data_IF_599848543967
#
_entry.id   IF_599848543967
#
_cell.length_a   1.000
_cell.length_b   1.000
_cell.length_c   1.000
_cell.angle_alpha   90.00
_cell.angle_beta   90.00
_cell.angle_gamma   90.00
#
_symmetry.space_group_name_H-M   'P 1'
#
loop_
_entity.id
_entity.type
_entity.pdbx_description
1 polymer ?
#
# COMPACT_ATOMS: atom_id res chain seq x y z
N UNK A 1 -35.99 10.09 15.92
CA UNK A 1 -35.84 9.71 14.90
C UNK A 1 -34.88 9.83 13.95
N UNK A 2 -33.60 9.74 13.59
CA UNK A 2 -32.68 10.36 12.78
C UNK A 2 -33.57 10.26 11.36
N UNK A 3 -33.52 11.18 10.77
CA UNK A 3 -33.99 11.40 9.35
C UNK A 3 -33.29 10.48 7.86
N UNK A 4 -34.12 9.22 7.81
CA UNK A 4 -33.10 8.58 6.87
C UNK A 4 -33.01 8.57 5.36
N UNK A 5 -33.57 10.27 4.96
CA UNK A 5 -33.51 10.54 3.69
C UNK A 5 -32.26 11.41 3.75
N UNK A 6 -31.14 11.84 5.05
CA UNK A 6 -29.96 12.67 5.03
C UNK A 6 -28.77 11.04 4.76
N UNK A 7 -29.05 10.49 5.03
CA UNK A 7 -28.22 9.24 4.42
C UNK A 7 -28.34 8.40 3.55
N UNK A 8 -29.28 8.34 2.95
CA UNK A 8 -29.72 8.04 1.42
C UNK A 8 -28.82 9.59 1.14
N UNK A 9 -29.42 10.57 0.89
CA UNK A 9 -28.69 11.53 0.00
C UNK A 9 -27.11 11.41 0.20
N UNK A 10 -26.43 11.23 1.88
CA UNK A 10 -24.76 11.23 2.40
C UNK A 10 -24.75 9.88 1.35
N UNK A 11 -24.89 8.81 0.88
CA UNK A 11 -24.64 7.57 0.25
C UNK A 11 -24.88 7.81 -1.57
N UNK A 12 -26.10 8.16 -1.92
CA UNK A 12 -25.98 8.80 -3.22
C UNK A 12 -24.48 9.75 -3.49
N UNK A 13 -24.22 10.58 -2.93
CA UNK A 13 -22.84 11.35 -3.41
C UNK A 13 -22.20 10.61 -3.16
N UNK A 14 -21.73 9.61 -2.23
CA UNK A 14 -20.68 8.82 -2.17
C UNK A 14 -20.23 8.26 -3.30
N UNK A 15 -21.65 7.59 -3.53
CA UNK A 15 -21.60 6.42 -4.93
C UNK A 15 -21.02 6.99 -6.00
N UNK A 16 -22.20 8.86 -6.38
CA UNK A 16 -21.38 9.53 -7.55
C UNK A 16 -19.81 10.18 -7.84
N UNK A 17 -19.36 10.03 -6.30
CA UNK A 17 -18.24 10.38 -6.14
C UNK A 17 -17.09 8.99 -6.90
N UNK A 18 -17.34 7.66 -6.03
CA UNK A 18 -16.85 6.48 -6.07
C UNK A 18 -16.65 6.32 -7.30
N UNK A 19 -17.86 6.67 -8.23
CA UNK A 19 -18.10 6.53 -9.98
C UNK A 19 -17.17 6.77 -10.73
N UNK A 20 -16.96 8.47 -10.17
CA UNK A 20 -15.59 9.47 -10.68
C UNK A 20 -14.09 8.58 -10.49
N UNK A 21 -13.91 8.00 -9.79
CA UNK A 21 -12.64 7.95 -8.46
C UNK A 21 -11.89 6.67 -9.64
N UNK A 22 -10.64 7.00 -10.41
CA UNK A 22 -9.94 5.87 -10.86
C UNK A 22 -9.00 5.93 -9.45
N UNK A 23 -9.49 4.31 -9.60
CA UNK A 23 -8.32 3.21 -7.94
C UNK A 23 -8.42 2.49 -8.63
N UNK A 24 -7.11 1.21 -8.14
CA UNK A 24 -7.02 -0.02 -7.98
C UNK A 24 -7.71 -0.44 -6.76
N UNK A 25 -8.95 -1.55 -7.02
CA UNK A 25 -9.81 -2.14 -6.15
C UNK A 25 -9.02 -2.96 -5.25
N UNK A 26 -8.10 -2.72 -4.12
CA UNK A 26 -7.28 -3.76 -3.37
C UNK A 26 -8.06 -3.27 -2.26
N UNK A 27 -9.06 -4.78 -2.02
CA UNK A 27 -9.89 -4.88 -0.81
C UNK A 27 -8.95 -5.51 0.15
N UNK A 28 -8.11 -4.76 0.90
CA UNK A 28 -7.77 -6.14 2.12
C UNK A 28 -8.65 -6.06 3.36
N UNK A 29 -8.91 -7.04 4.10
CA UNK A 29 -8.81 -7.68 5.40
C UNK A 29 -8.28 -6.46 6.42
N UNK A 30 -9.22 -6.29 7.43
CA UNK A 30 -8.48 -5.59 8.75
C UNK A 30 -8.76 -6.31 9.65
N UNK A 31 -6.84 -7.02 10.17
CA UNK A 31 -7.23 -7.80 11.32
C UNK A 31 -6.77 -6.64 12.67
N UNK A 32 -7.41 -7.48 13.39
CA UNK A 32 -8.06 -6.43 14.73
C UNK A 32 -8.09 -7.58 15.89
N UNK A 33 -7.11 -7.30 16.55
CA UNK A 33 -6.95 -7.94 17.93
C UNK A 33 -7.91 -7.44 19.07
N UNK A 34 -8.95 -7.66 19.78
CA UNK A 34 -9.61 -7.43 20.67
C UNK A 34 -9.18 -7.97 22.02
N UNK A 35 -8.81 -7.57 23.39
CA UNK A 35 -8.46 -8.13 24.32
C UNK A 35 -9.87 -7.63 25.26
N UNK A 36 -10.12 -9.30 25.88
CA UNK A 36 -11.48 -9.85 26.48
C UNK A 36 -11.22 -9.26 27.83
N UNK A 37 -12.75 -9.20 28.76
CA UNK A 37 -12.19 -8.61 30.13
C UNK A 37 -11.66 -9.53 31.31
N UNK A 38 -11.68 -11.26 30.72
CA UNK A 38 -11.13 -12.49 30.63
C UNK A 38 -9.62 -12.42 29.87
N UNK A 39 -9.00 -11.29 29.49
CA UNK A 39 -7.66 -11.68 29.64
C UNK A 39 -7.06 -12.15 28.31
N UNK A 40 -8.25 -13.09 27.62
CA UNK A 40 -7.97 -13.39 26.07
C UNK A 40 -8.27 -12.45 25.58
N UNK A 41 -7.35 -13.06 24.02
CA UNK A 41 -7.49 -12.19 22.77
C UNK A 41 -7.88 -12.80 21.74
N UNK A 42 -8.99 -11.81 21.42
CA UNK A 42 -10.30 -12.36 19.80
C UNK A 42 -9.55 -11.73 19.22
N UNK A 43 -9.13 -12.21 17.84
CA UNK A 43 -8.77 -12.00 16.73
C UNK A 43 -10.42 -11.62 15.67
N UNK A 44 -10.22 -10.32 15.10
CA UNK A 44 -11.66 -9.85 14.43
C UNK A 44 -10.99 -9.79 12.98
N UNK A 45 -11.87 -10.15 11.90
CA UNK A 45 -11.27 -9.67 10.74
C UNK A 45 -12.67 -9.07 10.29
N UNK A 46 -12.19 -7.54 9.71
CA UNK A 46 -13.06 -6.71 9.60
C UNK A 46 -12.62 -6.10 8.20
N UNK A 47 -13.94 -6.54 7.30
CA UNK A 47 -13.97 -5.93 6.14
C UNK A 47 -14.87 -4.76 5.95
N UNK A 48 -14.64 -3.62 4.69
CA UNK A 48 -15.05 -2.20 4.84
C UNK A 48 -16.62 -2.57 4.58
N UNK A 49 -17.13 -1.46 5.07
CA UNK A 49 -18.84 -1.81 4.67
C UNK A 49 -19.36 -0.21 3.86
N UNK A 50 -20.16 -0.55 2.85
CA UNK A 50 -20.51 0.98 2.69
C UNK A 50 -20.28 1.81 3.52
N UNK A 51 -20.80 2.09 4.78
CA UNK A 51 -20.94 3.29 5.45
C UNK A 51 -19.31 3.74 6.21
N UNK A 52 -18.34 2.50 6.19
CA UNK A 52 -17.04 2.93 6.11
C UNK A 52 -16.48 3.92 5.02
N UNK A 53 -17.09 3.59 3.36
CA UNK A 53 -16.78 4.05 2.32
C UNK A 53 -17.55 4.47 1.99
N UNK A 54 -18.18 5.46 2.45
CA UNK A 54 -18.84 6.45 2.15
C UNK A 54 -18.11 7.83 3.18
N UNK A 55 -17.84 7.47 4.39
CA UNK A 55 -17.14 8.37 5.27
C UNK A 55 -16.22 8.45 4.96
N UNK A 56 -14.87 7.60 3.84
CA UNK A 56 -13.53 7.72 3.25
C UNK A 56 -14.11 8.34 2.21
N UNK A 57 -15.00 8.25 1.41
CA UNK A 57 -15.25 9.53 0.27
C UNK A 57 -14.83 10.56 0.76
N UNK A 58 -15.87 11.50 1.46
CA UNK A 58 -16.24 12.60 2.59
C UNK A 58 -14.94 12.89 3.00
N UNK A 59 -13.96 12.21 3.35
CA UNK A 59 -12.56 12.53 4.19
C UNK A 59 -11.82 12.85 2.56
N UNK A 60 -11.53 11.99 2.02
CA UNK A 60 -10.96 12.25 0.48
C UNK A 60 -11.18 13.90 -0.31
N UNK A 61 -12.51 13.87 -0.26
CA UNK A 61 -12.91 15.18 -1.01
C UNK A 61 -12.81 16.33 -0.36
N UNK A 62 -12.59 15.95 1.07
CA UNK A 62 -12.63 17.64 2.54
C UNK A 62 -10.86 17.46 2.06
N UNK A 63 -9.81 16.31 2.23
CA UNK A 63 -8.62 16.43 2.40
C UNK A 63 -8.27 17.27 0.75
N UNK A 64 -9.09 16.93 -0.44
CA UNK A 64 -8.11 17.13 -2.09
C UNK A 64 -8.90 18.87 -1.09
N UNK A 65 -10.49 19.50 -1.61
CA UNK A 65 -10.74 20.43 -1.17
C UNK A 65 -10.15 21.54 -0.82
N UNK A 66 -9.51 21.28 0.68
CA UNK A 66 -8.92 22.14 1.41
C UNK A 66 -7.39 21.60 0.95
N UNK A 67 -6.67 20.82 0.30
CA UNK A 67 -5.10 20.80 -0.22
C UNK A 67 -5.33 21.76 -1.26
N UNK A 68 -6.29 21.83 -2.37
CA UNK A 68 -6.52 22.92 -3.39
C UNK A 68 -6.73 23.70 -2.86
N UNK A 69 -7.66 24.58 -1.91
CA UNK A 69 -7.46 25.91 -1.64
C UNK A 69 -6.15 26.76 -0.96
N UNK A 70 -5.87 26.02 0.09
CA UNK A 70 -4.86 26.41 0.59
C UNK A 70 -3.24 26.57 -0.43
N UNK A 71 -3.28 25.61 -1.68
CA UNK A 71 -2.19 25.57 -2.17
C UNK A 71 -2.05 26.87 -3.23
N UNK A 72 -3.38 26.93 -3.68
CA UNK A 72 -3.81 27.60 -4.46
C UNK A 72 -3.68 29.76 -3.91
N UNK A 73 -3.73 29.71 -2.59
CA UNK A 73 -3.33 29.88 -1.58
C UNK A 73 -2.11 30.45 -1.33
N UNK A 74 -0.97 29.78 -1.75
CA UNK A 74 0.30 29.93 -1.64
C UNK A 74 0.49 29.67 -0.24
N UNK A 75 0.05 28.85 0.77
CA UNK A 75 0.31 28.01 2.16
C UNK A 75 0.96 26.89 2.04
N UNK A 76 2.06 27.29 3.16
CA UNK A 76 3.38 25.91 3.17
C UNK A 76 2.43 25.38 3.64
N UNK A 77 2.18 23.39 3.28
CA UNK A 77 1.76 22.72 3.74
C UNK A 77 2.41 21.30 3.18
N UNK A 78 2.63 20.63 4.51
CA UNK A 78 2.73 19.22 4.39
C UNK A 78 1.76 18.09 3.65
N UNK A 79 2.21 18.13 2.06
CA UNK A 79 1.04 17.50 1.41
C UNK A 79 1.38 15.98 1.86
N UNK A 80 0.57 15.59 1.24
CA UNK A 80 0.67 13.50 1.50
C UNK A 80 0.55 13.34 -0.22
N UNK A 81 1.93 12.93 -0.25
CA UNK A 81 2.51 12.24 -1.56
C UNK A 81 2.25 11.20 -1.65
N UNK A 82 1.88 10.63 -2.77
CA UNK A 82 2.09 9.11 -3.27
C UNK A 82 2.62 8.95 -4.59
N UNK A 83 3.84 8.32 -4.97
CA UNK A 83 4.37 8.20 -6.03
C UNK A 83 3.43 6.99 -7.15
N UNK A 84 3.84 7.43 -8.11
CA UNK A 84 3.63 6.64 -9.43
C UNK A 84 4.68 5.20 -8.91
N UNK A 85 4.06 3.92 -9.61
CA UNK A 85 4.77 2.84 -10.24
C UNK A 85 6.61 2.77 -9.94
N UNK A 86 7.50 2.23 -9.84
CA UNK A 86 8.47 2.47 -9.73
C UNK A 86 8.95 1.39 -11.55
N UNK A 87 9.62 1.84 -11.78
CA UNK A 87 9.88 1.49 -13.60
C UNK A 87 10.73 0.17 -13.58
N UNK A 88 11.44 -0.27 -12.22
CA UNK A 88 11.98 -1.45 -12.54
C UNK A 88 11.35 -2.27 -12.29
N UNK A 89 10.56 -2.28 -10.80
CA UNK A 89 9.42 -2.36 -10.19
C UNK A 89 8.51 -3.46 -11.69
N UNK A 90 7.74 -2.73 -12.24
CA UNK A 90 7.02 -2.49 -13.41
C UNK A 90 7.49 -3.79 -14.56
N UNK A 91 8.49 -3.52 -14.84
CA UNK A 91 9.76 -4.60 -15.55
C UNK A 91 9.49 -5.92 -14.91
N UNK A 92 10.14 -5.80 -13.53
CA UNK A 92 9.79 -7.33 -12.61
C UNK A 92 8.69 -7.93 -12.66
N UNK A 93 7.71 -6.78 -12.61
CA UNK A 93 6.43 -7.59 -12.48
C UNK A 93 6.05 -8.00 -13.83
N UNK A 94 6.14 -7.28 -15.05
CA UNK A 94 5.85 -7.56 -16.31
C UNK A 94 6.94 -9.58 -16.66
N UNK A 95 7.87 -9.24 -16.45
CA UNK A 95 8.74 -10.28 -16.42
C UNK A 95 8.08 -11.92 -15.55
N UNK A 96 7.81 -11.47 -14.49
CA UNK A 96 6.60 -12.48 -13.69
C UNK A 96 5.45 -13.30 -14.47
N UNK A 97 4.12 -12.12 -15.30
CA UNK A 97 3.53 -12.03 -15.64
C UNK A 97 3.58 -12.63 -17.21
N UNK A 98 4.41 -12.83 -17.85
CA UNK A 98 4.93 -13.23 -18.94
C UNK A 98 5.41 -14.49 -19.11
N UNK A 99 6.26 -15.01 -17.09
CA UNK A 99 6.63 -16.00 -17.18
C UNK A 99 5.56 -17.11 -16.75
N UNK A 100 4.67 -16.94 -16.05
CA UNK A 100 3.37 -17.11 -15.93
C UNK A 100 2.58 -17.51 -17.01
N UNK A 101 2.54 -17.11 -18.07
CA UNK A 101 2.18 -17.07 -19.13
C UNK A 101 0.48 -16.22 -19.62
N UNK A 102 0.96 -15.07 -18.77
CA UNK A 102 -0.19 -14.25 -18.67
C UNK A 102 -0.42 -13.35 -19.41
N UNK A 103 -1.09 -13.30 -20.70
CA UNK A 103 -1.19 -12.24 -21.25
C UNK A 103 -1.35 -10.40 -20.55
N UNK A 104 -0.66 -9.76 -20.11
CA UNK A 104 -0.88 -8.52 -19.56
C UNK A 104 0.46 -7.88 -19.52
N UNK A 105 0.43 -6.83 -20.35
CA UNK A 105 1.71 -6.39 -19.91
C UNK A 105 1.39 -4.69 -19.44
N UNK A 106 2.04 -4.47 -18.45
CA UNK A 106 1.41 -3.14 -17.94
C UNK A 106 2.86 -2.21 -18.41
N UNK A 107 2.51 -0.97 -19.10
CA UNK A 107 3.30 -0.12 -20.07
C UNK A 107 4.15 0.89 -18.66
N UNK A 108 5.28 0.38 -19.61
CA UNK A 108 6.49 1.38 -19.05
C UNK A 108 5.83 3.35 -18.47
N UNK A 109 6.52 3.48 -17.57
CA UNK A 109 5.57 4.63 -16.99
C UNK A 109 6.67 5.79 -17.84
N UNK A 110 6.07 6.28 -18.07
CA UNK A 110 6.99 7.63 -19.02
C UNK A 110 6.37 8.89 -18.26
N UNK A 111 7.25 9.40 -17.77
CA UNK A 111 6.88 10.45 -16.55
C UNK A 111 6.81 11.82 -17.05
N UNK A 112 6.00 12.69 -17.44
CA UNK A 112 6.14 14.28 -17.78
C UNK A 112 5.39 14.71 -16.83
N UNK A 113 6.14 15.58 -15.94
CA UNK A 113 5.06 16.46 -14.80
C UNK A 113 5.01 17.90 -15.74
N UNK A 114 3.91 18.55 -14.60
CA UNK A 114 3.47 20.32 -15.50
C UNK A 114 4.58 20.98 -15.69
N UNK A 115 4.65 21.63 -16.29
CA UNK A 115 5.52 22.71 -17.37
C UNK A 115 6.58 22.07 -17.90
N UNK A 116 7.40 21.00 -17.88
CA UNK A 116 8.54 20.27 -18.38
C UNK A 116 8.46 20.06 -20.05
N UNK A 117 8.89 20.56 -20.71
CA UNK A 117 9.06 20.21 -22.47
C UNK A 117 9.93 19.17 -22.46
N UNK A 118 10.07 17.99 -23.12
CA UNK A 118 10.57 16.98 -23.36
C UNK A 118 12.49 17.09 -23.25
N UNK A 119 12.75 16.66 -21.62
CA UNK A 119 14.32 16.89 -21.85
C UNK A 119 14.89 16.28 -20.26
N UNK A 120 14.99 14.72 -20.40
CA UNK A 120 16.76 14.63 -19.80
C UNK A 120 16.44 14.19 -17.70
N UNK A 121 15.30 14.93 -17.58
CA UNK A 121 15.11 14.93 -15.78
C UNK A 121 14.37 13.77 -15.11
N UNK A 122 14.47 12.33 -15.22
CA UNK A 122 13.31 11.45 -14.95
C UNK A 122 14.57 11.20 -13.89
N UNK A 123 16.15 11.47 -13.90
CA UNK A 123 16.99 11.13 -12.50
C UNK A 123 16.46 11.89 -11.31
N UNK A 124 16.37 13.39 -11.91
CA UNK A 124 16.33 14.47 -10.81
C UNK A 124 15.20 14.03 -9.41
N UNK A 125 13.70 13.33 -10.41
CA UNK A 125 12.72 13.47 -9.63
C UNK A 125 12.46 12.60 -8.82
N UNK A 126 13.49 11.32 -9.35
CA UNK A 126 13.89 9.87 -8.64
C UNK A 126 14.78 10.26 -7.70
N UNK A 127 15.92 11.18 -7.66
CA UNK A 127 16.67 11.76 -6.99
C UNK A 127 15.81 12.57 -5.86
N UNK A 128 14.75 13.43 -6.10
CA UNK A 128 14.22 13.98 -5.04
C UNK A 128 13.39 12.89 -4.27
N UNK A 129 12.96 11.94 -4.82
CA UNK A 129 12.39 10.60 -4.18
C UNK A 129 13.32 10.07 -2.94
N UNK A 130 14.84 10.44 -3.63
CA UNK A 130 15.83 8.96 -2.88
C UNK A 130 16.53 9.92 -1.95
N UNK A 131 16.60 11.19 -2.49
CA UNK A 131 17.96 12.09 -1.38
C UNK A 131 17.15 13.35 -0.87
N UNK A 132 16.44 13.29 -0.03
CA UNK A 132 16.57 14.64 1.09
C UNK A 132 17.65 15.25 1.78
N UNK A 133 18.51 16.28 0.50
CA UNK A 133 19.73 16.88 0.90
C UNK A 133 18.94 18.12 0.40
N UNK A 134 18.80 19.10 1.13
CA UNK A 134 18.34 20.52 1.50
C UNK A 134 19.23 21.66 0.34
N UNK A 135 18.74 22.06 -1.11
CA UNK A 135 18.90 23.34 -1.72
C UNK A 135 18.34 24.53 -1.11
N UNK A 136 19.16 25.35 -0.71
CA UNK A 136 18.29 26.63 -0.44
C UNK A 136 17.54 27.56 -1.35
N UNK A 137 15.80 27.88 -1.13
CA UNK A 137 15.28 28.39 -2.08
C UNK A 137 15.26 29.95 -1.97
N UNK A 138 15.54 30.73 -3.48
CA UNK A 138 14.98 31.99 -3.52
C UNK A 138 13.98 32.68 -2.67
N UNK A 139 14.09 33.48 -1.68
CA UNK A 139 12.78 33.77 -1.40
C UNK A 139 12.12 34.92 -1.82
N UNK A 140 11.31 34.72 -3.29
CA UNK A 140 10.84 36.02 -4.05
C UNK A 140 9.53 35.35 -4.74
N UNK A 141 8.26 36.35 -3.71
CA UNK A 141 7.11 35.80 -4.41
C UNK A 141 6.88 36.44 -5.51
N UNK A 142 6.38 35.53 -6.82
CA UNK A 142 6.00 36.18 -8.06
C UNK A 142 4.78 36.77 -7.78
N UNK A 143 4.72 37.72 -8.74
CA UNK A 143 3.36 38.13 -8.83
C UNK A 143 2.28 37.18 -10.09
N UNK A 144 1.17 37.08 -9.70
CA UNK A 144 0.19 36.46 -10.01
C UNK A 144 0.43 37.14 -11.68
N UNK A 145 0.44 36.62 -12.79
CA UNK A 145 0.15 36.72 -13.97
C UNK A 145 -1.05 35.80 -14.51
N UNK A 146 -2.11 36.06 -15.10
CA UNK A 146 -3.12 35.73 -15.41
C UNK A 146 -2.76 34.62 -16.73
N UNK A 147 -3.45 33.42 -17.09
CA UNK A 147 -3.83 32.41 -18.20
C UNK A 147 -2.51 31.58 -18.66
N UNK A 148 -1.21 31.18 -18.13
CA UNK A 148 -0.72 29.96 -18.93
C UNK A 148 0.05 29.62 -17.60
N UNK A 149 0.31 30.09 -16.95
CA UNK A 149 1.24 29.45 -15.49
C UNK A 149 0.18 28.16 -14.87
N UNK A 150 0.73 27.34 -14.86
CA UNK A 150 0.72 26.23 -13.85
C UNK A 150 0.98 26.41 -12.31
N UNK A 151 -0.28 27.06 -11.38
CA UNK A 151 -0.13 27.34 -10.08
C UNK A 151 1.04 26.41 -9.21
N UNK A 152 2.34 27.32 -9.05
CA UNK A 152 3.63 27.07 -8.46
C UNK A 152 3.30 25.46 -7.77
N UNK A 153 2.19 24.85 -6.99
CA UNK A 153 2.36 24.23 -6.04
C UNK A 153 1.73 22.99 -7.04
N UNK A 154 1.70 23.23 -8.31
CA UNK A 154 1.54 21.72 -9.08
C UNK A 154 2.34 21.60 -9.99
N UNK A 155 3.88 22.57 -10.24
CA UNK A 155 5.03 22.26 -10.95
C UNK A 155 5.53 21.16 -10.94
N UNK A 156 5.68 19.80 -9.73
CA UNK A 156 6.43 18.56 -9.36
C UNK A 156 5.09 17.59 -10.22
N UNK A 157 3.76 17.84 -10.18
CA UNK A 157 2.96 16.99 -10.02
C UNK A 157 2.90 16.28 -11.52
N UNK A 158 2.88 14.88 -11.69
CA UNK A 158 2.68 14.05 -12.82
C UNK A 158 1.35 14.37 -13.14
N UNK A 159 1.45 14.54 -14.77
CA UNK A 159 1.02 15.36 -16.05
C UNK A 159 -0.77 14.31 -15.56
N UNK A 160 -1.73 15.36 -15.63
CA UNK A 160 -3.23 14.11 -15.37
C UNK A 160 -3.31 12.69 -16.38
N UNK A 161 -3.08 13.47 -17.64
CA UNK A 161 -3.30 12.27 -18.39
C UNK A 161 -2.35 11.17 -18.80
N UNK A 162 -0.72 11.45 -18.21
CA UNK A 162 -0.13 10.86 -18.05
C UNK A 162 -0.63 9.49 -16.71
N UNK A 163 -0.68 10.21 -15.75
CA UNK A 163 -1.60 9.27 -14.64
C UNK A 163 -2.36 8.81 -14.59
N UNK A 164 -3.69 9.29 -15.60
CA UNK A 164 -4.81 8.59 -16.21
C UNK A 164 -4.27 7.40 -17.23
N UNK A 165 -3.30 7.30 -17.73
CA UNK A 165 -2.98 6.17 -18.56
C UNK A 165 -2.65 5.66 -17.99
N UNK A 166 -1.45 5.66 -16.86
CA UNK A 166 -1.13 4.45 -15.96
C UNK A 166 -1.81 3.49 -15.14
N UNK A 167 -2.89 4.49 -14.80
CA UNK A 167 -3.73 3.68 -13.45
C UNK A 167 -5.13 2.98 -14.60
N UNK A 168 -5.18 3.53 -15.91
CA UNK A 168 -6.39 2.67 -16.89
C UNK A 168 -5.57 0.89 -17.05
N UNK A 169 -4.25 1.73 -17.37
CA UNK A 169 -3.86 0.15 -17.53
C UNK A 169 -3.61 -0.74 -16.48
N UNK A 170 -3.48 -0.05 -14.91
CA UNK A 170 -3.20 -1.20 -14.02
C UNK A 170 -4.60 -1.31 -13.79
N UNK A 171 -6.06 -0.66 -13.99
CA UNK A 171 -6.97 -1.18 -13.61
C UNK A 171 -7.44 -2.44 -14.43
N UNK A 172 -7.08 -2.09 -15.91
CA UNK A 172 -7.16 -3.46 -16.68
C UNK A 172 -6.36 -4.80 -17.23
N UNK A 173 -5.13 -4.68 -16.39
CA UNK A 173 -4.70 -5.72 -15.52
C UNK A 173 -5.45 -6.17 -14.72
N UNK A 174 -5.42 -5.74 -13.44
CA UNK A 174 -6.76 -6.25 -12.61
C UNK A 174 -8.20 -7.04 -12.89
N UNK A 175 -8.45 -6.48 -13.72
CA UNK A 175 -9.81 -6.55 -14.66
C UNK A 175 -9.60 -7.72 -15.49
N UNK A 176 -8.59 -8.16 -16.27
CA UNK A 176 -8.11 -9.18 -17.07
C UNK A 176 -7.43 -10.32 -16.13
N UNK A 177 -7.11 -10.14 -15.10
CA UNK A 177 -6.90 -11.06 -13.61
C UNK A 177 -8.19 -11.79 -12.95
N UNK A 178 -9.51 -10.90 -13.17
CA UNK A 178 -10.49 -11.57 -12.25
C UNK A 178 -11.00 -12.98 -13.11
N UNK A 179 -10.79 -12.87 -14.35
CA UNK A 179 -10.62 -13.80 -15.10
C UNK A 179 -10.00 -15.11 -15.10
N UNK A 180 -9.06 -15.25 -14.42
CA UNK A 180 -8.11 -15.69 -14.59
C UNK A 180 -8.24 -17.22 -13.45
N UNK A 181 -7.41 -18.35 -13.24
CA UNK A 181 -7.59 -19.12 -12.31
C UNK A 181 -6.81 -18.30 -10.83
N UNK A 182 -7.81 -18.82 -9.94
CA UNK A 182 -7.51 -18.17 -8.54
C UNK A 182 -6.31 -17.49 -8.11
N UNK A 183 -5.69 -19.03 -8.20
CA UNK A 183 -4.07 -19.12 -7.70
C UNK A 183 -3.12 -18.11 -8.97
N UNK A 184 -3.12 -17.34 -10.14
CA UNK A 184 -2.64 -16.95 -11.02
C UNK A 184 -3.36 -15.61 -10.71
N UNK A 185 -4.63 -15.52 -10.47
CA UNK A 185 -5.42 -13.92 -10.09
C UNK A 185 -4.46 -13.22 -8.60
N UNK A 186 -4.53 -14.19 -7.89
CA UNK A 186 -3.48 -13.78 -6.33
C UNK A 186 -2.23 -13.16 -6.68
N UNK A 187 -1.13 -13.90 -7.68
CA UNK A 187 0.04 -13.35 -7.89
C UNK A 187 -0.20 -12.08 -8.88
N UNK A 188 -0.98 -11.94 -9.23
CA UNK A 188 -1.43 -10.52 -10.28
C UNK A 188 -1.41 -9.61 -9.10
N UNK A 189 -2.98 -9.86 -8.24
CA UNK A 189 -3.22 -8.80 -7.64
C UNK A 189 -2.14 -8.43 -6.37
N UNK A 190 -1.14 -9.71 -6.26
CA UNK A 190 -0.51 -8.66 -5.07
C UNK A 190 0.94 -8.32 -5.90
N UNK A 191 1.33 -8.72 -6.90
CA UNK A 191 2.01 -7.93 -7.23
C UNK A 191 1.49 -6.33 -7.91
N UNK A 192 0.18 -6.32 -8.59
CA UNK A 192 -0.12 -4.95 -8.34
C UNK A 192 -0.15 -4.31 -7.17
N UNK A 193 -0.16 -4.50 -6.18
CA UNK A 193 -0.41 -4.03 -4.58
C UNK A 193 0.96 -3.90 -4.42
N UNK A 194 1.92 -4.49 -4.94
CA UNK A 194 3.39 -4.11 -4.88
C UNK A 194 4.31 -2.94 -5.40
N UNK A 195 3.15 -2.89 -6.82
CA UNK A 195 3.76 -1.64 -7.49
C UNK A 195 3.72 -0.49 -6.63
N UNK A 196 2.25 -0.41 -5.87
CA UNK A 196 1.50 0.85 -5.04
C UNK A 196 2.84 1.32 -4.21
N UNK A 197 3.68 2.32 -4.32
CA UNK A 197 4.44 2.99 -3.82
C UNK A 197 3.65 3.42 -1.97
N UNK A 198 4.69 3.70 -1.10
CA UNK A 198 4.02 4.21 0.20
C UNK A 198 3.84 5.40 0.35
N UNK A 199 2.74 6.10 0.55
CA UNK A 199 2.41 7.79 0.72
C UNK A 199 3.24 8.17 1.94
N UNK A 200 3.68 9.38 1.31
CA UNK A 200 4.57 10.23 2.55
C UNK A 200 3.98 11.46 2.71
N UNK A 201 4.87 12.49 3.52
CA UNK A 201 4.83 14.08 3.64
C UNK A 201 5.73 14.38 2.80
N UNK A 202 5.28 15.66 2.45
CA UNK A 202 6.43 16.37 1.17
C UNK A 202 6.05 17.84 1.60
N UNK A 203 6.37 18.66 1.48
CA UNK A 203 6.63 20.09 1.44
C UNK A 203 6.56 20.52 -0.15
N UNK A 204 7.25 20.03 -0.81
CA UNK A 204 6.53 19.99 -2.18
C UNK A 204 5.45 18.83 -2.58
N UNK A 205 4.48 19.69 -3.42
CA UNK A 205 3.46 19.18 -3.62
C UNK A 205 3.77 18.29 -4.90
N UNK A 206 3.86 16.96 -5.06
CA UNK A 206 4.48 15.67 -6.10
C UNK A 206 2.94 14.84 -6.28
N UNK A 207 1.75 15.25 -6.04
CA UNK A 207 0.00 14.64 -6.06
C UNK A 207 -0.03 13.24 -5.42
N UNK A 208 -0.87 12.99 -5.02
CA UNK A 208 -1.36 11.42 -5.08
C UNK A 208 -1.97 10.68 -6.29
N UNK A 209 -0.64 9.98 -6.82
CA UNK A 209 -0.97 9.24 -7.54
C UNK A 209 -2.10 7.95 -7.56
N UNK A 210 -2.22 6.96 -6.27
CA UNK A 210 -3.42 5.96 -6.13
C UNK A 210 -4.82 6.81 -5.74
N UNK A 211 -4.93 7.81 -5.58
CA UNK A 211 -5.69 8.32 -5.30
C UNK A 211 -6.56 9.18 -6.79
N UNK A 212 -5.35 9.23 -7.40
CA UNK A 212 -5.65 10.28 -9.04
C UNK A 212 -5.86 11.52 -8.52
N UNK A 213 -4.85 12.18 -7.38
CA UNK A 213 -5.24 13.49 -6.92
C UNK A 213 -4.33 14.80 -7.65
N UNK A 214 -4.10 15.76 -8.06
CA UNK A 214 -3.01 16.81 -8.54
C UNK A 214 -2.01 17.40 -6.80
N UNK A 215 -3.57 17.48 -6.20
CA UNK A 215 -2.94 18.27 -4.87
C UNK A 215 -3.83 17.24 -3.33
N UNK A 216 -3.15 16.71 -2.27
CA UNK A 216 -4.13 16.47 -1.76
C UNK A 216 -3.27 16.53 -0.57
N UNK A 217 -4.10 16.88 0.78
CA UNK A 217 -3.33 17.38 1.95
C UNK A 217 -4.24 16.75 3.16
N UNK A 218 -3.58 15.87 4.20
CA UNK A 218 -4.74 15.67 4.85
C UNK A 218 -5.12 16.30 6.17
N UNK A 219 -6.46 16.71 6.62
CA UNK A 219 -7.09 17.89 7.53
C UNK A 219 -8.71 17.06 8.16
N UNK A 220 -8.83 16.12 7.77
CA UNK A 220 -9.88 15.66 8.41
C UNK A 220 -9.87 15.02 9.85
N UNK A 221 -8.40 14.36 10.27
CA UNK A 221 -7.75 14.02 11.62
C UNK A 221 -7.10 14.70 12.78
N UNK A 222 -7.36 15.83 13.22
CA UNK A 222 -6.28 16.76 13.31
C UNK A 222 -5.97 16.17 14.94
N UNK A 223 -7.13 15.07 15.81
CA UNK A 223 -6.96 15.01 17.17
C UNK A 223 -5.16 13.89 16.74
N UNK A 224 -4.91 13.59 15.78
CA UNK A 224 -4.22 12.11 16.17
C UNK A 224 -2.99 12.16 14.92
N UNK A 225 -3.33 13.54 13.68
CA UNK A 225 -2.21 13.63 12.98
C UNK A 225 -1.96 14.83 12.88
N UNK A 226 0.12 15.54 12.80
CA UNK A 226 -0.17 16.65 13.13
C UNK A 226 -0.17 17.67 11.45
N UNK A 227 0.08 16.87 10.71
CA UNK A 227 -0.25 17.86 9.21
C UNK A 227 -1.40 18.32 9.32
N UNK A 228 -2.40 17.58 9.47
CA UNK A 228 -3.30 17.58 9.93
C UNK A 228 -3.93 19.38 10.49
N UNK A 229 -3.10 19.06 11.85
CA UNK A 229 -3.83 20.13 12.55
C UNK A 229 -2.82 21.58 12.04
N UNK A 230 -1.82 21.50 11.24
CA UNK A 230 -0.69 22.35 10.35
C UNK A 230 -1.73 22.92 9.59
N UNK A 231 -2.79 22.06 8.43
CA UNK A 231 -3.30 22.67 7.62
C UNK A 231 -4.79 23.18 8.33
N UNK A 232 -4.89 22.97 9.54
CA UNK A 232 -6.46 23.79 10.22
C UNK A 232 -5.51 24.88 10.44
N UNK A 233 -4.67 24.93 11.01
CA UNK A 233 -3.66 26.23 11.18
C UNK A 233 -3.84 27.33 10.11
N UNK A 234 -3.21 27.07 9.15
CA UNK A 234 -3.02 27.52 7.57
C UNK A 234 -4.32 28.05 7.34
N UNK A 235 -5.21 27.21 7.31
CA UNK A 235 -6.56 27.52 7.24
C UNK A 235 -6.74 28.91 8.15
N UNK A 236 -7.04 28.83 8.60
CA UNK A 236 -7.44 29.82 9.54
C UNK A 236 -6.84 31.13 9.67
N UNK A 237 -5.53 31.03 9.43
CA UNK A 237 -4.90 32.05 8.84
C UNK A 237 -5.37 32.87 7.55
N UNK A 238 -5.75 31.98 6.62
CA UNK A 238 -5.85 32.21 5.51
C UNK A 238 -7.27 32.97 6.06
N UNK A 239 -8.47 32.30 6.58
CA UNK A 239 -9.65 32.98 6.86
C UNK A 239 -9.57 34.39 7.57
N UNK A 240 -8.42 35.08 8.67
CA UNK A 240 -8.57 35.53 8.76
C UNK A 240 -7.64 36.77 8.56
N UNK A 241 -6.69 36.19 7.41
CA UNK A 241 -6.10 37.80 6.98
C UNK A 241 -4.69 37.56 7.26
N UNK A 242 -4.75 36.72 8.35
CA UNK A 242 -3.10 36.97 8.99
C UNK A 242 -2.42 35.87 8.08
N UNK A 243 -0.71 36.20 8.85
CA UNK A 243 0.54 35.59 8.27
C UNK A 243 0.20 33.89 7.91
N UNK A 244 1.19 33.51 7.30
CA UNK A 244 0.88 31.87 7.55
C UNK A 244 1.89 31.41 8.48
N UNK A 245 1.16 30.55 9.78
CA UNK A 245 1.43 30.05 10.78
C UNK A 245 3.10 29.38 10.84
N UNK A 246 2.97 28.49 9.71
CA UNK A 246 4.56 27.99 9.37
C UNK A 246 4.92 28.54 8.11
N UNK A 247 6.42 28.51 8.16
CA UNK A 247 6.88 28.56 6.88
C UNK A 247 7.66 27.74 5.87
N UNK A 248 8.08 27.66 4.74
CA UNK A 248 8.64 26.04 3.72
C UNK A 248 9.27 25.78 4.54
N UNK A 249 10.13 26.09 5.30
CA UNK A 249 11.54 25.06 5.77
C UNK A 249 10.89 25.05 7.28
N UNK A 250 10.24 25.58 8.44
CA UNK A 250 9.87 24.58 8.98
C UNK A 250 8.90 23.64 8.34
N UNK A 251 7.95 23.64 7.53
CA UNK A 251 7.18 22.62 7.10
C UNK A 251 7.76 21.45 6.10
N UNK A 252 9.24 21.45 5.35
CA UNK A 252 10.29 20.90 4.96
C UNK A 252 10.22 19.74 6.23
N UNK A 253 10.71 20.33 7.46
CA UNK A 253 11.70 19.62 8.59
C UNK A 253 10.07 18.69 9.21
N UNK A 254 8.91 19.53 9.57
CA UNK A 254 8.14 18.56 10.44
C UNK A 254 7.33 17.70 9.02
N UNK A 255 7.51 17.94 7.75
CA UNK A 255 7.01 16.78 6.85
C UNK A 255 7.89 15.46 6.86
N UNK A 256 9.34 15.55 6.81
CA UNK A 256 10.09 14.71 7.05
C UNK A 256 9.85 14.03 8.68
N UNK A 257 9.80 14.58 9.18
CA UNK A 257 9.43 13.72 10.57
C UNK A 257 8.19 13.44 10.59
N UNK A 258 6.91 13.60 10.51
CA UNK A 258 6.01 13.03 10.25
C UNK A 258 6.24 11.85 9.43
N UNK A 259 6.38 11.98 8.26
CA UNK A 259 6.58 10.54 7.08
C UNK A 259 7.16 9.39 8.00
N UNK A 260 8.92 9.59 8.99
CA UNK A 260 9.06 8.81 9.27
C UNK A 260 8.66 8.17 10.56
N UNK A 261 7.58 9.23 11.42
CA UNK A 261 7.05 8.77 12.74
C UNK A 261 5.71 7.83 11.87
N UNK A 262 5.39 8.05 10.95
CA UNK A 262 3.78 7.25 10.46
C UNK A 262 4.20 6.05 9.89
N UNK A 263 5.67 5.89 9.83
CA UNK A 263 6.69 4.49 9.12
C UNK A 263 6.63 3.68 10.78
N UNK A 264 7.09 4.65 11.61
CA UNK A 264 7.21 3.86 12.91
C UNK A 264 6.14 3.65 13.14
N UNK A 265 4.85 4.51 13.28
CA UNK A 265 3.78 4.20 13.96
C UNK A 265 3.15 2.74 13.02
N UNK A 266 3.18 2.87 11.76
CA UNK A 266 2.21 1.74 11.23
C UNK A 266 3.24 0.34 11.51
N UNK A 267 4.50 0.47 11.75
CA UNK A 267 5.73 -1.04 12.09
C UNK A 267 4.84 -1.55 13.48
N UNK A 268 4.90 -0.42 14.47
CA UNK A 268 4.45 -1.02 15.72
C UNK A 268 2.49 -1.33 15.44
N UNK A 269 2.05 -0.74 15.20
CA UNK A 269 0.65 -1.60 14.79
C UNK A 269 0.77 -2.79 14.29
N UNK A 270 1.49 -3.17 13.19
CA UNK A 270 1.50 -4.24 12.21
C UNK A 270 2.54 -5.28 13.44
N UNK A 271 3.34 -4.81 14.15
CA UNK A 271 3.79 -5.89 15.22
C UNK A 271 2.97 -6.17 16.12
N UNK A 272 2.11 -5.16 16.30
CA UNK A 272 1.74 -5.26 18.10
C UNK A 272 0.21 -6.27 17.32
N UNK A 273 0.10 -6.34 16.59
CA UNK A 273 -1.39 -7.07 15.84
C UNK A 273 -0.95 -8.50 15.79
N UNK A 274 0.33 -8.60 14.90
CA UNK A 274 1.36 -10.19 14.68
C UNK A 274 1.06 -10.60 16.02
N UNK A 275 1.94 -9.56 17.22
CA UNK A 275 2.01 -10.29 18.44
C UNK A 275 0.95 -10.88 19.17
N UNK A 276 -0.44 -10.14 18.80
CA UNK A 276 -1.88 -10.68 19.48
C UNK A 276 -2.25 -11.53 19.29
N UNK A 277 -2.12 -11.94 17.75
CA UNK A 277 -2.48 -12.78 17.11
C UNK A 277 -1.54 -14.19 17.12
N UNK A 278 -0.71 -14.40 17.16
CA UNK A 278 0.44 -15.37 17.86
C UNK A 278 0.29 -15.85 19.62
N UNK A 279 -0.23 -15.10 20.20
CA UNK A 279 -0.41 -15.21 21.73
C UNK A 279 -1.65 -15.94 21.55
N UNK A 280 -2.88 -15.50 20.91
CA UNK A 280 -4.05 -16.19 20.65
C UNK A 280 -3.78 -17.46 20.11
N UNK A 281 -3.22 -17.62 19.12
CA UNK A 281 -2.66 -18.97 18.64
C UNK A 281 -1.88 -19.86 19.60
N UNK A 282 -1.06 -19.33 20.68
CA UNK A 282 -0.26 -20.22 21.29
C UNK A 282 -1.21 -20.62 22.68
N UNK A 283 -2.31 -19.99 22.71
CA UNK A 283 -3.45 -19.88 23.39
C UNK A 283 -4.69 -21.35 23.11
N UNK A 284 -4.33 -21.44 22.08
CA UNK A 284 -5.35 -22.32 21.39
C UNK A 284 -6.74 -22.12 21.09
N UNK A 285 -6.67 -20.77 20.36
CA UNK A 285 -8.25 -19.49 20.27
C UNK A 285 -8.38 -20.04 18.56
N UNK A 286 -9.20 -19.25 18.56
CA UNK A 286 -10.49 -19.63 17.06
C UNK A 286 -10.13 -17.95 16.55
N UNK A 287 -10.02 -17.86 15.30
CA UNK A 287 -10.18 -16.81 14.60
C UNK A 287 -11.20 -16.63 14.24
N UNK A 288 -12.10 -15.69 14.40
CA UNK A 288 -13.62 -15.35 14.44
C UNK A 288 -12.85 -14.78 12.88
N UNK A 289 -13.34 -15.58 12.24
CA UNK A 289 -13.39 -14.84 10.65
C UNK A 289 -15.16 -14.89 10.53
N UNK A 290 -15.63 -13.97 9.60
CA UNK A 290 -17.55 -13.82 9.24
C UNK A 290 -17.70 -15.42 8.08
N UNK A 291 -16.06 -15.77 8.64
CA UNK A 291 -16.47 -17.53 7.52
C UNK A 291 -15.40 -18.04 8.65
N UNK A 292 -16.99 -19.16 8.96
CA UNK A 292 -16.27 -20.17 10.48
C UNK A 292 -15.42 -21.03 10.28
N UNK A 293 -13.87 -20.69 10.45
CA UNK A 293 -12.85 -21.14 10.29
C UNK A 293 -12.52 -21.07 11.74
N UNK A 294 -12.74 -22.36 12.18
CA UNK A 294 -12.21 -22.85 14.01
C UNK A 294 -10.88 -23.39 13.53
N UNK A 295 -9.51 -22.52 14.14
CA UNK A 295 -8.37 -23.18 13.84
C UNK A 295 -8.59 -24.06 15.46
N UNK A 296 -7.77 -25.45 15.02
CA UNK A 296 -7.39 -26.64 16.06
C UNK A 296 -5.65 -26.10 17.13
N UNK A 297 -5.86 -26.80 17.84
CA UNK A 297 -4.93 -26.88 18.91
C UNK A 297 -3.53 -27.27 17.89
N UNK A 298 -2.48 -25.71 17.73
CA UNK A 298 -1.43 -25.65 16.46
C UNK A 298 -0.58 -26.39 16.44
N UNK A 299 0.17 -27.64 17.54
CA UNK A 299 1.20 -28.35 16.95
C UNK A 299 0.97 -28.95 16.41
N UNK A 300 -0.49 -30.25 16.32
CA UNK A 300 -0.28 -31.17 15.91
C UNK A 300 -1.03 -31.32 14.42
N UNK A 301 -1.72 -29.70 13.71
CA UNK A 301 -2.59 -29.86 12.40
C UNK A 301 -1.60 -29.54 11.18
N UNK A 302 -1.86 -29.81 9.91
CA UNK A 302 -1.58 -29.41 9.16
C UNK A 302 -2.58 -28.92 8.01
N UNK A 303 -1.92 -27.81 7.68
CA UNK A 303 -2.58 -26.87 6.57
C UNK A 303 -2.15 -26.70 5.11
N UNK A 304 -3.23 -26.44 4.52
CA UNK A 304 -2.22 -26.26 2.83
C UNK A 304 -2.39 -24.83 2.86
N UNK A 305 -1.34 -24.46 3.21
CA UNK A 305 -0.96 -22.84 3.52
C UNK A 305 -0.68 -22.62 1.89
N UNK A 306 -0.91 -21.70 1.56
CA UNK A 306 -0.77 -20.86 0.10
C UNK A 306 0.76 -20.13 0.15
N UNK A 307 1.57 -20.38 -1.10
CA UNK A 307 2.74 -19.55 -1.00
C UNK A 307 2.75 -18.40 -1.54
N UNK A 308 3.06 -17.24 -1.24
CA UNK A 308 2.71 -15.63 -1.43
C UNK A 308 3.79 -15.29 -1.55
N UNK A 309 5.13 -15.45 -1.54
CA UNK A 309 6.33 -14.62 -2.00
C UNK A 309 7.84 -15.69 -1.58
N UNK A 310 8.35 -15.74 -2.70
CA UNK A 310 9.82 -16.58 -2.44
C UNK A 310 10.84 -15.31 -2.63
N UNK A 311 11.43 -15.97 -1.25
CA UNK A 311 12.81 -14.88 -1.19
C UNK A 311 13.77 -15.68 -0.54
N UNK A 312 15.00 -16.25 -1.13
CA UNK A 312 15.86 -16.84 -0.67
C UNK A 312 16.14 -15.85 0.75
N UNK A 313 16.52 -17.00 1.84
CA UNK A 313 16.25 -18.39 2.20
C UNK A 313 15.01 -18.58 2.32
N UNK A 314 13.92 -17.89 2.07
CA UNK A 314 12.53 -17.86 3.17
C UNK A 314 11.67 -18.15 1.80
N UNK A 315 10.19 -18.95 2.45
CA UNK A 315 9.00 -19.21 1.29
C UNK A 315 8.03 -18.74 2.39
N UNK A 316 7.26 -17.58 1.96
CA UNK A 316 6.82 -16.99 2.88
C UNK A 316 4.63 -17.74 2.07
N UNK A 317 4.01 -18.08 3.48
CA UNK A 317 2.82 -19.08 3.24
C UNK A 317 1.43 -17.91 3.79
N UNK A 318 0.66 -17.96 3.45
CA UNK A 318 -0.48 -17.88 3.80
C UNK A 318 -1.44 -18.74 4.20
N UNK A 319 -1.52 -18.89 5.51
CA UNK A 319 -2.33 -20.10 6.42
C UNK A 319 -3.70 -19.93 6.00
N UNK A 320 -4.18 -19.21 5.90
CA UNK A 320 -6.06 -18.53 5.28
C UNK A 320 -6.34 -17.91 3.99
N UNK A 321 -5.78 -18.15 2.93
CA UNK A 321 -5.94 -18.15 1.92
C UNK A 321 -6.65 -15.83 1.91
N UNK A 322 -6.81 -15.66 2.93
CA UNK A 322 -6.88 -13.98 3.07
C UNK A 322 -5.79 -12.98 3.31
N UNK A 323 -4.17 -13.49 3.55
CA UNK A 323 -3.45 -12.59 3.43
C UNK A 323 -2.84 -12.40 4.53
N UNK A 324 -4.27 -12.71 6.15
CA UNK A 324 -4.19 -12.45 7.61
C UNK A 324 -3.29 -12.76 8.02
N UNK A 325 -2.21 -14.18 7.62
CA UNK A 325 -1.95 -15.05 8.59
C UNK A 325 -0.28 -15.77 7.76
N UNK A 326 0.42 -15.04 7.89
CA UNK A 326 1.85 -15.46 7.09
C UNK A 326 2.59 -16.25 8.13
N UNK A 327 3.32 -16.83 7.76
CA UNK A 327 4.07 -17.58 8.42
C UNK A 327 5.24 -17.69 7.20
N UNK A 328 6.96 -18.43 7.53
CA UNK A 328 7.79 -18.52 6.72
C UNK A 328 8.33 -19.80 7.18
N UNK A 329 8.98 -20.31 5.92
CA UNK A 329 9.67 -21.57 5.92
C UNK A 329 10.88 -21.48 5.37
N UNK A 330 12.01 -21.95 6.12
CA UNK A 330 13.32 -21.90 5.36
C UNK A 330 13.05 -22.97 4.45
N UNK A 331 13.75 -22.73 3.26
CA UNK A 331 14.50 -23.86 1.98
C UNK A 331 14.56 -25.23 2.30
N UNK A 332 15.59 -25.56 2.93
CA UNK A 332 16.18 -25.90 4.06
C UNK A 332 15.42 -26.99 5.07
N UNK A 333 14.69 -26.87 4.87
CA UNK A 333 13.83 -27.90 5.37
C UNK A 333 12.30 -28.38 4.55
N UNK A 334 11.79 -27.51 3.31
CA UNK A 334 11.30 -28.12 2.42
C UNK A 334 11.79 -29.62 2.04
N UNK A 335 13.19 -29.63 1.54
CA UNK A 335 13.78 -30.75 1.49
C UNK A 335 15.00 -31.04 2.39
N UNK A 336 15.35 -32.12 3.05
CA UNK A 336 16.11 -32.03 4.09
C UNK A 336 17.47 -33.32 2.90
N UNK A 337 17.24 -33.89 1.68
CA UNK A 337 17.81 -34.53 1.08
C UNK A 337 19.10 -33.57 0.04
N UNK A 338 18.36 -32.86 -0.37
CA UNK A 338 19.08 -31.98 -1.30
C UNK A 338 18.93 -30.13 -0.71
N UNK A 339 19.68 -29.85 -1.58
CA UNK A 339 20.09 -28.75 -1.50
C UNK A 339 18.18 -27.66 -2.49
N UNK A 340 18.04 -26.66 -2.43
CA UNK A 340 17.00 -26.27 -3.33
C UNK A 340 17.32 -24.35 -3.18
N UNK A 341 17.05 -23.87 -4.96
CA UNK A 341 16.74 -22.80 -4.96
C UNK A 341 15.94 -21.86 -5.11
N UNK A 342 15.64 -20.98 -5.26
CA UNK A 342 14.62 -19.77 -5.62
C UNK A 342 14.74 -19.67 -7.20
N UNK A 343 14.16 -19.87 -8.60
CA UNK A 343 14.35 -19.64 -10.02
C UNK A 343 14.63 -17.77 -9.69
N UNK A 344 15.08 -17.25 -11.14
CA UNK A 344 14.98 -16.07 -11.39
C UNK A 344 14.45 -15.17 -11.17
N UNK A 345 13.23 -15.78 -11.11
CA UNK A 345 11.83 -14.67 -11.45
C UNK A 345 11.26 -14.85 -10.15
N UNK A 346 11.77 -15.48 -9.07
CA UNK A 346 11.16 -15.34 -7.72
C UNK A 346 9.56 -16.27 -7.71
N UNK A 347 9.31 -17.43 -8.95
CA UNK A 347 8.03 -18.21 -9.10
C UNK A 347 8.79 -19.34 -8.84
N UNK A 348 9.45 -19.95 -8.76
CA UNK A 348 9.33 -21.67 -8.63
C UNK A 348 10.37 -21.69 -7.71
N UNK A 349 10.37 -22.83 -6.54
CA UNK A 349 11.56 -23.46 -5.87
C UNK A 349 11.17 -25.12 -6.66
N UNK A 350 13.14 -25.08 -7.23
CA UNK A 350 13.84 -25.82 -7.75
C UNK A 350 14.88 -26.54 -6.93
N UNK A 351 15.49 -27.91 -7.44
CA UNK A 351 16.34 -28.47 -6.95
C UNK A 351 18.14 -27.92 -7.22
N UNK A 352 18.97 -27.99 -6.64
CA UNK A 352 20.03 -26.86 -7.01
C UNK A 352 20.67 -27.34 -7.69
N UNK A 353 20.48 -29.35 -7.97
CA UNK A 353 21.14 -30.32 -8.43
C UNK A 353 20.17 -30.53 -9.69
N UNK A 354 20.70 -30.80 -11.52
CA UNK A 354 19.54 -31.57 -12.36
C UNK A 354 19.38 -32.85 -11.92
N UNK A 355 18.74 -33.10 -12.34
CA UNK A 355 17.89 -34.68 -12.32
C UNK A 355 18.73 -35.79 -13.74
N UNK A 356 18.48 -36.63 -13.21
CA UNK A 356 18.97 -38.07 -14.39
C UNK A 356 18.47 -37.39 -15.68
N UNK A 357 17.50 -36.46 -15.86
CA UNK A 357 17.27 -35.98 -17.70
C UNK A 357 17.62 -34.84 -17.92
N UNK A 358 18.55 -34.18 -16.68
CA UNK A 358 18.85 -32.79 -17.27
C UNK A 358 18.47 -31.67 -16.36
N UNK A 359 17.41 -31.57 -16.08
CA UNK A 359 16.10 -31.14 -15.56
C UNK A 359 16.13 -30.83 -14.45
N UNK A 360 15.78 -29.61 -13.55
CA UNK A 360 15.73 -29.30 -12.06
C UNK A 360 14.33 -29.63 -11.74
N UNK A 361 14.27 -30.55 -10.78
CA UNK A 361 12.90 -31.06 -10.37
C UNK A 361 12.27 -29.74 -9.18
N UNK A 362 10.87 -29.42 -9.88
CA UNK A 362 10.16 -28.41 -9.65
C UNK A 362 9.93 -28.79 -8.22
N UNK A 363 9.56 -28.27 -6.95
CA UNK A 363 9.26 -28.93 -5.37
C UNK A 363 7.83 -27.83 -5.19
N UNK A 364 7.90 -26.80 -5.51
CA UNK A 364 6.80 -26.08 -5.15
C UNK A 364 7.03 -24.77 -6.19
N UNK A 365 5.49 -24.21 -6.50
CA UNK A 365 5.65 -22.93 -7.50
C UNK A 365 4.97 -21.90 -6.46
N UNK A 366 5.13 -20.36 -6.82
CA UNK A 366 4.05 -19.32 -6.30
C UNK A 366 2.52 -19.23 -6.51
N UNK A 367 1.65 -19.11 -5.70
CA UNK A 367 0.37 -19.24 -5.56
C UNK A 367 -0.05 -20.59 -5.15
N UNK A 368 0.62 -22.18 -5.39
CA UNK A 368 0.18 -23.03 -5.10
C UNK A 368 -0.01 -23.19 -3.34
N UNK A 369 -0.98 -24.24 -3.18
CA UNK A 369 -0.80 -24.95 -1.77
C UNK A 369 0.44 -25.62 -1.65
N UNK A 370 0.75 -25.05 0.02
CA UNK A 370 1.63 -26.79 0.60
C UNK A 370 1.30 -27.36 1.42
N UNK A 371 1.40 -28.18 1.68
CA UNK A 371 1.33 -28.80 2.95
C UNK A 371 1.73 -28.57 4.01
N UNK A 372 1.83 -27.77 5.12
CA UNK A 372 2.56 -27.56 6.28
C UNK A 372 2.12 -27.58 7.61
N UNK A 373 3.03 -27.23 8.53
CA UNK A 373 2.45 -27.53 10.20
C UNK A 373 3.55 -26.52 10.80
N UNK A 374 2.85 -26.25 12.06
CA UNK A 374 3.55 -25.14 12.91
C UNK A 374 4.98 -25.84 13.29
N UNK A 375 6.03 -25.21 12.92
CA UNK A 375 7.65 -25.39 13.58
C UNK A 375 7.39 -24.64 15.18
N UNK A 376 7.10 -23.48 14.84
CA UNK A 376 7.53 -22.33 16.48
C UNK A 376 7.02 -21.00 16.01
N UNK A 377 7.00 -20.38 17.17
CA UNK A 377 6.24 -18.96 17.52
C UNK A 377 7.43 -17.80 18.02
N UNK A 378 8.13 -17.04 17.19
CA UNK A 378 8.61 -16.45 17.81
C UNK A 378 7.74 -15.18 18.03
N UNK A 379 7.25 -14.51 19.54
CA UNK A 379 6.31 -13.68 19.88
C UNK A 379 7.12 -12.24 19.32
N UNK A 380 8.37 -12.40 19.99
CA UNK A 380 9.53 -10.86 20.07
C UNK A 380 10.28 -10.25 18.55
N UNK A 381 10.48 -11.51 17.29
CA UNK A 381 10.45 -11.49 16.49
C UNK A 381 9.63 -10.84 15.19
N UNK A 382 8.21 -11.42 16.15
CA UNK A 382 6.88 -11.09 15.30
C UNK A 382 7.02 -12.40 14.10
N UNK A 383 7.34 -13.45 14.04
CA UNK A 383 7.55 -14.68 13.10
C UNK A 383 6.68 -15.66 13.29
N UNK A 384 6.57 -16.21 12.18
CA UNK A 384 5.39 -17.93 12.79
C UNK A 384 6.62 -18.64 11.57
N UNK A 385 7.21 -19.66 12.47
CA UNK A 385 7.77 -20.76 11.64
C UNK A 385 7.41 -21.87 11.18
N UNK A 386 7.22 -22.29 9.97
CA UNK A 386 6.58 -23.38 9.83
C UNK A 386 7.40 -24.72 9.12
N UNK A 387 7.35 -25.74 8.95
CA UNK A 387 8.03 -26.91 8.56
C UNK A 387 6.61 -27.39 7.79
N UNK A 388 7.54 -28.70 6.36
CA UNK A 388 6.86 -29.30 5.99
C UNK A 388 5.68 -30.61 6.54
N UNK A 389 4.81 -31.01 6.50
CA UNK A 389 4.29 -31.87 7.19
C UNK A 389 4.86 -32.98 7.13
#
# INVERSE_FOLDING_TARGET
>A
AIDDNRFDQMFKLAEMWQAEEVKLNISNAEMRPRILPNQDIKVMVKWPTDATRMIESFMVATNACVGNMLGKAGAPLPWRCHAPPDTAEVLELNAKLAALGVDIELPMPSFKTHGQSDSDELSDLLGAWANTTIAPIPTVKPPINEANDVAPYLANVLDPKARQDILDSLMDAQSKASSLANKTRRVVDQGLFHLMQRANYSHKNLGHFGLNLDAYAHFTSPIRRYPDLMAHRQLKSMIRGEDWVYDEAETADIAEHCSNQSVIAKYIEWELVANAYHIHLLRGGEVDSTSQNTYPPIMEKSWPARIVSLRTPWVYLDLNDDGAIQGRMHLRQMDSKQRLNIDENGLEVTSAEPGRDGEHRVVARLGEKYPCRLRGIDIWGGSLDLAPR
#
